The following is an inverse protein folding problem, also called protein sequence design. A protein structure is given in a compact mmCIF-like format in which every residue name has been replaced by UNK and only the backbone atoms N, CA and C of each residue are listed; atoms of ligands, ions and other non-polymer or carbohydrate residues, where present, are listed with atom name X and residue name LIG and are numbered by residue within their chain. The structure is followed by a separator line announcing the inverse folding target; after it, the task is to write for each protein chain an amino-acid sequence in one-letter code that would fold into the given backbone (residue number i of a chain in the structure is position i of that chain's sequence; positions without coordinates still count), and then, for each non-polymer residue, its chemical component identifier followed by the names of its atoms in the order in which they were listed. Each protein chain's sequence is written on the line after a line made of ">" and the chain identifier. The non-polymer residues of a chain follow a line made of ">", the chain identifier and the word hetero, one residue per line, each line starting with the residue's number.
data_IF_535506476721
#
_entry.id   IF_535506476721
#
_cell.length_a   1.000
_cell.length_b   1.000
_cell.length_c   1.000
_cell.angle_alpha   90.00
_cell.angle_beta   90.00
_cell.angle_gamma   90.00
#
_symmetry.space_group_name_H-M   'P 1'
#
loop_
_entity.id
_entity.type
_entity.pdbx_description
1 polymer ?
#
# COMPACT_ATOMS: atom_id res chain seq x y z
N UNK A 1 -10.79 -5.15 -10.01
CA UNK A 1 -12.39 -6.13 -10.05
C UNK A 1 -12.77 -7.49 -9.61
N UNK A 2 -11.05 -7.96 -10.27
CA UNK A 2 -11.75 -9.51 -9.72
C UNK A 2 -11.88 -9.90 -7.90
N UNK A 3 -11.05 -9.57 -7.32
CA UNK A 3 -11.45 -9.69 -5.94
C UNK A 3 -12.52 -8.98 -4.85
N UNK A 4 -12.98 -8.30 -5.96
CA UNK A 4 -14.13 -7.23 -5.26
C UNK A 4 -15.60 -7.44 -5.64
N UNK A 5 -15.33 -8.46 -7.01
CA UNK A 5 -17.37 -8.73 -7.95
C UNK A 5 -16.94 -10.10 -8.05
N UNK A 6 -16.10 -10.66 -8.47
CA UNK A 6 -16.17 -12.36 -9.07
C UNK A 6 -16.01 -12.66 -7.76
N UNK A 7 -15.47 -12.63 -6.58
CA UNK A 7 -14.74 -13.51 -5.04
C UNK A 7 -16.21 -13.30 -4.66
N UNK A 8 -17.33 -11.91 -4.42
CA UNK A 8 -18.31 -12.01 -3.83
C UNK A 8 -19.27 -12.87 -4.47
N UNK A 9 -19.54 -12.79 -5.92
CA UNK A 9 -20.52 -13.41 -6.75
C UNK A 9 -20.24 -15.24 -6.84
N UNK A 10 -19.23 -15.52 -5.60
CA UNK A 10 -19.05 -17.07 -5.87
C UNK A 10 -18.92 -17.19 -4.97
N UNK A 11 -18.82 -16.43 -3.44
CA UNK A 11 -19.05 -16.34 -2.27
C UNK A 11 -20.65 -16.80 -1.56
N UNK A 12 -21.92 -16.64 -2.11
CA UNK A 12 -22.61 -16.36 -2.60
C UNK A 12 -23.55 -17.41 -2.56
N UNK A 13 -23.13 -18.30 -3.31
CA UNK A 13 -23.72 -19.94 -3.50
C UNK A 13 -23.03 -20.89 -2.92
N UNK A 14 -21.87 -20.65 -1.45
CA UNK A 14 -21.99 -21.36 -0.93
C UNK A 14 -22.83 -21.05 0.47
N UNK A 15 -23.11 -22.50 1.26
CA UNK A 15 -23.39 -22.80 2.66
C UNK A 15 -22.64 -21.95 3.53
N UNK A 16 -23.55 -20.92 4.40
CA UNK A 16 -23.44 -19.89 5.40
C UNK A 16 -22.45 -19.07 4.85
N UNK A 17 -22.66 -18.17 3.64
CA UNK A 17 -21.94 -17.51 2.81
C UNK A 17 -21.53 -16.36 3.71
N UNK A 18 -22.37 -15.10 4.78
CA UNK A 18 -22.03 -14.32 5.43
C UNK A 18 -20.29 -14.38 6.14
N UNK A 19 -20.33 -15.85 6.63
CA UNK A 19 -19.19 -15.76 7.42
C UNK A 19 -17.55 -16.02 6.34
N UNK A 20 -18.26 -16.57 4.77
CA UNK A 20 -16.90 -16.61 4.18
C UNK A 20 -16.42 -15.17 3.81
N UNK A 21 -17.59 -14.50 3.48
CA UNK A 21 -17.36 -12.98 2.91
C UNK A 21 -16.18 -12.30 4.04
N UNK A 22 -17.23 -12.13 5.19
CA UNK A 22 -16.26 -12.02 6.42
C UNK A 22 -14.94 -12.03 6.45
N UNK A 23 -14.21 -13.53 6.54
CA UNK A 23 -13.24 -14.04 6.74
C UNK A 23 -12.42 -13.81 5.38
N UNK A 24 -13.12 -13.50 4.34
CA UNK A 24 -12.40 -12.85 2.61
C UNK A 24 -11.86 -11.43 3.05
N UNK A 25 -12.84 -10.92 3.77
CA UNK A 25 -12.70 -9.11 3.33
C UNK A 25 -11.77 -8.61 4.55
N UNK A 26 -11.74 -9.56 5.46
CA UNK A 26 -10.64 -9.54 7.01
C UNK A 26 -9.60 -10.02 6.14
N UNK A 27 -9.08 -11.43 5.32
CA UNK A 27 -8.10 -11.49 5.35
C UNK A 27 -7.81 -10.28 3.92
N UNK A 28 -8.21 -9.80 3.12
CA UNK A 28 -7.64 -8.79 2.22
C UNK A 28 -7.31 -7.50 3.30
N UNK A 29 -7.92 -7.05 4.47
CA UNK A 29 -7.84 -6.00 5.05
C UNK A 29 -6.39 -6.24 5.90
N UNK A 30 -5.80 -7.20 6.21
CA UNK A 30 -4.87 -7.59 7.28
C UNK A 30 -3.45 -7.55 5.87
N UNK A 31 -3.94 -8.25 4.82
CA UNK A 31 -2.79 -7.86 3.77
C UNK A 31 -2.43 -7.02 3.55
N UNK A 32 -3.33 -5.56 3.09
CA UNK A 32 -3.19 -4.83 3.20
C UNK A 32 -2.87 -3.58 4.32
N UNK A 33 -2.94 -3.82 5.26
CA UNK A 33 -2.43 -3.20 6.51
C UNK A 33 -0.96 -3.84 6.66
N UNK A 34 -0.79 -5.29 6.36
CA UNK A 34 0.74 -5.79 6.80
C UNK A 34 1.85 -4.91 5.77
N UNK A 35 1.07 -4.75 4.22
CA UNK A 35 2.31 -4.00 3.30
C UNK A 35 2.23 -2.70 3.45
N UNK A 36 1.45 -2.11 4.23
CA UNK A 36 1.28 -0.49 4.19
C UNK A 36 2.04 -0.48 5.69
N UNK A 37 1.89 -1.20 6.67
CA UNK A 37 3.45 -1.33 7.99
C UNK A 37 4.59 -1.53 7.21
N UNK A 38 4.79 -1.83 6.96
CA UNK A 38 6.15 -2.33 6.13
C UNK A 38 6.50 -1.15 5.31
N UNK A 39 5.95 -0.41 4.18
CA UNK A 39 6.27 1.04 3.88
C UNK A 39 6.38 2.08 4.66
N UNK A 40 5.13 2.26 5.42
CA UNK A 40 5.50 3.05 6.40
C UNK A 40 6.81 3.15 7.15
N UNK A 41 6.92 1.68 7.67
CA UNK A 41 8.37 1.71 8.45
C UNK A 41 9.82 1.94 7.81
N UNK A 42 9.53 1.79 6.39
CA UNK A 42 10.48 1.25 5.36
C UNK A 42 10.77 3.13 5.10
N UNK A 43 9.64 3.86 4.88
CA UNK A 43 10.25 5.42 4.45
C UNK A 43 10.50 5.79 5.46
N UNK A 44 9.79 5.90 7.11
CA UNK A 44 10.30 6.22 8.79
C UNK A 44 11.73 6.38 8.96
N UNK A 45 12.19 5.06 8.32
CA UNK A 45 13.34 4.35 8.48
C UNK A 45 14.33 5.46 7.65
N UNK A 46 14.28 5.26 6.39
CA UNK A 46 14.65 6.23 5.56
C UNK A 46 15.66 7.21 6.24
N UNK A 47 13.96 8.34 6.55
CA UNK A 47 14.48 9.58 6.60
C UNK A 47 15.05 9.57 8.34
N UNK A 48 15.16 8.75 9.44
CA UNK A 48 15.89 8.59 10.81
C UNK A 48 17.36 8.66 10.12
N UNK A 49 17.74 7.73 8.89
CA UNK A 49 18.90 7.25 9.20
C UNK A 49 19.33 8.36 8.05
N UNK A 50 19.15 9.48 7.79
CA UNK A 50 19.31 10.49 6.77
C UNK A 50 19.38 11.55 8.17
N UNK A 51 18.41 11.90 8.84
CA UNK A 51 18.62 12.68 9.88
C UNK A 51 18.87 12.72 10.94
N UNK A 52 19.92 12.00 11.84
CA UNK A 52 20.27 11.13 13.16
C UNK A 52 18.95 12.42 14.15
N UNK A 53 19.21 13.44 14.10
CA UNK A 53 18.64 14.33 15.06
C UNK A 53 16.82 14.72 15.30
N UNK A 54 16.19 14.12 14.24
CA UNK A 54 14.70 13.30 14.17
C UNK A 54 14.07 12.02 15.15
N UNK A 55 15.72 11.56 15.57
CA UNK A 55 15.48 10.05 16.22
C UNK A 55 14.53 10.62 17.39
N UNK A 56 14.48 11.07 18.20
CA UNK A 56 14.04 11.99 19.35
C UNK A 56 12.64 12.27 19.71
N UNK A 57 12.49 12.70 17.77
CA UNK A 57 10.37 13.05 17.41
C UNK A 57 10.40 12.04 16.67
N UNK A 58 10.54 10.38 16.17
CA UNK A 58 10.39 9.16 15.76
C UNK A 58 8.51 9.35 15.90
N UNK A 59 7.80 9.40 16.67
CA UNK A 59 6.65 9.57 16.87
C UNK A 59 5.80 11.24 15.42
N UNK A 60 6.55 11.94 15.82
CA UNK A 60 6.33 13.18 15.26
C UNK A 60 6.74 13.04 13.73
N UNK A 61 7.61 12.28 13.24
CA UNK A 61 8.01 11.93 12.05
C UNK A 61 7.33 10.53 11.26
N UNK A 62 6.50 10.12 12.09
CA UNK A 62 5.21 8.78 11.83
C UNK A 62 4.12 9.36 11.88
N UNK A 63 3.97 10.38 12.41
CA UNK A 63 2.08 11.13 12.17
C UNK A 63 2.54 12.05 11.11
N UNK A 64 3.94 12.63 10.58
CA UNK A 64 3.93 13.74 9.37
C UNK A 64 4.07 12.74 8.30
N UNK A 65 4.36 11.74 8.33
CA UNK A 65 4.58 10.75 7.24
C UNK A 65 2.39 10.29 6.60
N UNK A 66 2.47 9.56 8.17
CA UNK A 66 0.63 9.04 8.05
C UNK A 66 -0.04 10.10 7.26
N UNK A 67 -0.22 11.40 7.99
CA UNK A 67 -1.02 12.72 7.23
C UNK A 67 -0.74 12.85 5.61
N UNK A 68 0.64 12.62 5.20
CA UNK A 68 1.16 12.73 4.08
C UNK A 68 0.55 11.91 3.34
N UNK A 69 0.76 10.55 3.62
CA UNK A 69 -0.11 9.71 2.88
C UNK A 69 -1.49 9.57 2.98
N UNK A 70 -2.10 10.11 3.97
CA UNK A 70 -3.79 10.44 3.88
C UNK A 70 -3.76 11.40 3.03
N UNK A 71 -3.16 12.35 2.94
CA UNK A 71 -3.44 13.74 2.37
C UNK A 71 -3.89 13.04 0.67
N UNK A 72 -2.47 12.32 0.16
CA UNK A 72 -2.42 11.84 -1.33
C UNK A 72 -3.59 10.83 -1.72
N UNK A 73 -3.79 9.72 -0.44
CA UNK A 73 -4.97 8.76 -0.50
C UNK A 73 -6.12 9.45 -0.70
N UNK A 74 -6.62 10.54 -0.49
CA UNK A 74 -7.93 11.53 -0.74
C UNK A 74 -8.50 11.55 -1.85
N UNK A 75 -7.40 11.71 -3.38
CA UNK A 75 -7.60 11.79 -4.96
C UNK A 75 -8.15 10.55 -5.19
N UNK A 76 -7.86 9.53 -4.30
CA UNK A 76 -7.88 8.04 -5.10
C UNK A 76 -9.01 7.67 -4.18
N UNK A 77 -10.00 8.31 -2.92
CA UNK A 77 -10.96 7.97 -2.65
C UNK A 77 -12.45 9.01 -3.47
N UNK A 78 -11.93 9.62 -4.65
CA UNK A 78 -13.01 10.81 -5.53
C UNK A 78 -13.89 9.92 -6.31
N UNK A 79 -14.62 10.19 -6.79
CA UNK A 79 -15.61 9.57 -8.05
C UNK A 79 -15.14 8.83 -9.07
N UNK A 80 -13.69 9.53 -9.71
CA UNK A 80 -12.73 9.16 -10.77
C UNK A 80 -11.45 8.56 -9.85
N UNK A 81 -11.19 7.90 -8.80
CA UNK A 81 -10.26 7.41 -8.11
C UNK A 81 -10.03 6.13 -8.34
N UNK A 82 -10.48 5.26 -9.12
CA UNK A 82 -10.18 4.05 -9.88
C UNK A 82 -9.87 4.23 -10.92
N UNK A 83 -9.28 5.15 -12.08
CA UNK A 83 -8.63 5.70 -12.57
C UNK A 83 -7.45 6.10 -12.32
N UNK A 84 -7.73 7.08 -11.39
CA UNK A 84 -6.05 7.44 -11.01
C UNK A 84 -5.67 6.19 -9.92
N UNK A 85 -5.85 5.07 -9.84
CA UNK A 85 -5.61 4.14 -9.40
C UNK A 85 -4.90 3.13 -10.36
N UNK A 86 -5.54 3.21 -11.23
CA UNK A 86 -5.41 2.28 -12.45
C UNK A 86 -4.08 3.07 -13.15
N UNK A 87 -3.94 4.35 -13.13
CA UNK A 87 -2.59 4.83 -13.75
C UNK A 87 -1.69 5.10 -13.08
N UNK A 88 -1.62 4.54 -11.52
CA UNK A 88 -0.64 4.56 -11.03
C UNK A 88 0.45 3.49 -10.63
N UNK A 89 -0.85 2.19 -10.42
CA UNK A 89 -0.58 1.16 -11.32
C UNK A 89 0.19 0.46 -12.19
N UNK A 90 -0.70 1.28 -13.37
CA UNK A 90 0.14 0.38 -14.76
C UNK A 90 1.86 1.59 -14.97
N UNK A 91 1.94 2.60 -14.23
CA UNK A 91 3.15 3.74 -14.61
C UNK A 91 4.01 3.94 -13.33
N UNK A 92 3.53 4.08 -11.92
CA UNK A 92 4.43 4.26 -10.66
C UNK A 92 5.48 3.09 -10.42
N UNK A 93 5.62 2.15 -10.59
CA UNK A 93 6.13 1.12 -10.13
C UNK A 93 7.04 0.37 -11.32
N UNK A 94 6.66 -0.07 -12.12
CA UNK A 94 6.67 -0.94 -13.48
C UNK A 94 7.89 -0.99 -13.88
N UNK A 95 8.22 0.69 -14.41
CA UNK A 95 9.31 0.80 -15.24
C UNK A 95 10.25 1.49 -14.17
N UNK A 96 9.71 1.98 -13.26
CA UNK A 96 10.99 2.66 -11.96
C UNK A 96 11.74 1.68 -11.55
N UNK A 97 11.32 0.56 -10.77
CA UNK A 97 11.55 -0.12 -9.50
C UNK A 97 12.50 -1.15 -10.34
N UNK A 98 12.68 -1.34 -11.95
CA UNK A 98 12.99 -2.57 -13.02
C UNK A 98 14.48 -1.76 -12.76
N UNK A 99 14.36 -0.21 -13.23
CA UNK A 99 15.70 0.48 -13.44
C UNK A 99 16.48 0.51 -12.17
N UNK A 100 15.79 0.73 -11.52
CA UNK A 100 16.56 1.16 -10.04
C UNK A 100 17.09 -0.08 -9.41
N UNK A 101 16.53 -1.48 -9.28
CA UNK A 101 16.67 -2.53 -8.89
C UNK A 101 18.33 -3.06 -10.41
N UNK A 102 18.24 -2.82 -11.46
CA UNK A 102 19.45 -3.23 -12.57
C UNK A 102 20.48 -2.21 -11.62
N UNK A 103 20.67 -1.00 -11.75
CA UNK A 103 21.15 -0.10 -11.17
C UNK A 103 22.16 -0.08 -9.90
N UNK A 104 20.83 -1.02 -8.81
CA UNK A 104 21.67 -1.64 -7.54
C UNK A 104 22.51 -2.28 -8.19
N UNK A 105 21.92 -3.62 -8.36
CA UNK A 105 22.64 -4.90 -8.95
C UNK A 105 24.04 -4.55 -9.75
N UNK A 106 23.96 -3.79 -10.41
CA UNK A 106 25.47 -3.28 -11.04
C UNK A 106 26.45 -2.72 -10.38
N UNK A 107 25.95 -1.28 -9.29
CA UNK A 107 26.75 -1.01 -8.40
C UNK A 107 27.29 -1.92 -7.30
N UNK A 108 26.70 -3.27 -7.18
CA UNK A 108 26.90 -3.86 -6.18
C UNK A 108 28.02 -5.35 -6.77
N UNK A 109 28.17 -5.16 -8.03
CA UNK A 109 28.82 -6.11 -8.75
C UNK A 109 30.22 -5.61 -8.97
#
# INVERSE_FOLDING_TARGET
>A
GLAFIVYPEVVTRLPVSPVWSVLFFVMLLTLGLDSQFALMETVTTAILDKFPNLRQYKTWVVLFVGIFGYLGGLGFTTNSGMYWLQLMDKYAANWSVLLIAISECVLIA
#
